data_IF_425599267942
#
_entry.id   IF_425599267942
#
_cell.length_a   1.000
_cell.length_b   1.000
_cell.length_c   1.000
_cell.angle_alpha   90.00
_cell.angle_beta   90.00
_cell.angle_gamma   90.00
#
_symmetry.space_group_name_H-M   'P 1'
#
loop_
_entity.id
_entity.type
_entity.pdbx_description
1 polymer ?
#
# COMPACT_ATOMS: atom_id res chain seq x y z
N UNK A 1 16.01 33.11 2.98
CA UNK A 1 14.86 32.78 3.88
C UNK A 1 13.84 32.01 2.90
N UNK A 2 13.67 31.16 2.08
CA UNK A 2 12.09 30.65 1.50
C UNK A 2 11.20 30.49 2.79
N UNK A 3 9.93 31.19 2.33
CA UNK A 3 8.65 31.08 3.26
C UNK A 3 8.86 29.53 2.42
N UNK A 4 8.67 28.27 3.50
CA UNK A 4 7.97 27.17 3.40
C UNK A 4 6.85 26.95 3.30
N UNK A 5 6.05 27.26 1.97
CA UNK A 5 4.34 26.90 2.10
C UNK A 5 4.08 25.57 2.47
N UNK A 6 3.77 25.18 3.64
CA UNK A 6 2.60 24.14 3.80
C UNK A 6 1.75 23.76 2.80
N UNK A 7 1.85 22.36 2.52
CA UNK A 7 1.52 21.37 1.59
C UNK A 7 -0.14 21.11 2.30
N UNK A 8 -0.94 21.29 1.29
CA UNK A 8 -2.36 20.21 2.07
C UNK A 8 -2.32 18.64 1.13
N UNK A 9 -1.92 17.44 2.22
CA UNK A 9 -2.05 16.54 1.84
C UNK A 9 -3.14 15.81 2.51
N UNK A 10 -4.00 15.28 0.98
CA UNK A 10 -5.17 14.49 0.97
C UNK A 10 -4.67 12.83 1.23
N UNK A 11 -4.96 12.40 2.11
CA UNK A 11 -4.84 10.68 2.88
C UNK A 11 -5.93 10.16 2.19
N UNK A 12 -6.37 9.72 1.20
CA UNK A 12 -7.94 8.94 0.96
C UNK A 12 -7.64 7.66 1.70
N UNK A 13 -8.85 6.95 2.73
CA UNK A 13 -8.79 5.51 2.88
C UNK A 13 -7.50 5.30 4.25
N UNK A 14 -7.39 6.62 5.04
CA UNK A 14 -6.43 6.34 5.93
C UNK A 14 -6.87 5.62 7.26
N UNK A 15 -7.69 4.80 7.20
CA UNK A 15 -7.71 3.64 8.19
C UNK A 15 -7.44 2.35 7.24
N UNK A 16 -7.50 2.03 6.44
CA UNK A 16 -6.91 0.86 6.30
C UNK A 16 -5.68 0.68 6.11
N UNK A 17 -5.10 -0.42 6.14
CA UNK A 17 -3.83 -1.34 6.49
C UNK A 17 -2.57 0.13 5.87
N UNK A 18 -2.40 0.29 4.65
CA UNK A 18 -1.21 1.00 4.29
C UNK A 18 -1.64 2.51 4.36
N UNK A 19 -3.05 2.85 4.70
CA UNK A 19 -3.29 4.30 4.94
C UNK A 19 -3.48 4.37 6.69
N UNK A 20 -3.41 3.75 7.14
CA UNK A 20 -3.01 4.02 8.54
C UNK A 20 -1.43 4.02 9.20
N UNK A 21 -0.43 3.51 8.07
CA UNK A 21 0.85 3.74 8.41
C UNK A 21 1.03 4.91 7.65
N UNK A 22 0.63 5.20 6.46
CA UNK A 22 0.91 6.27 6.06
C UNK A 22 0.55 7.62 6.54
N UNK A 23 -0.42 7.64 7.63
CA UNK A 23 -1.11 8.44 8.35
C UNK A 23 -0.29 8.77 9.44
N UNK A 24 0.23 7.64 10.27
CA UNK A 24 1.14 7.56 11.28
C UNK A 24 2.39 8.08 10.88
N UNK A 25 3.25 7.61 9.95
CA UNK A 25 4.50 8.33 9.59
C UNK A 25 4.24 10.15 9.14
N UNK A 26 2.81 10.25 8.40
CA UNK A 26 3.08 11.78 7.84
C UNK A 26 2.64 12.74 9.32
N UNK A 27 2.00 11.84 10.56
CA UNK A 27 1.65 12.84 11.28
C UNK A 27 2.95 13.14 12.55
N UNK A 28 3.74 12.02 12.56
CA UNK A 28 5.28 11.71 13.18
C UNK A 28 6.16 12.60 12.52
N UNK A 29 6.34 12.87 11.18
CA UNK A 29 7.13 13.40 10.24
C UNK A 29 7.32 14.40 9.25
N UNK A 30 5.89 14.99 9.38
CA UNK A 30 5.38 16.40 8.27
C UNK A 30 4.73 16.95 9.15
N UNK A 31 5.61 18.53 8.54
CA UNK A 31 4.59 19.51 9.43
C UNK A 31 3.25 19.95 8.14
N UNK A 32 3.19 19.42 7.52
CA UNK A 32 2.13 19.56 6.14
C UNK A 32 0.81 19.91 6.79
N UNK A 33 -0.27 20.61 6.37
CA UNK A 33 -1.68 20.38 6.72
C UNK A 33 -2.07 19.08 5.87
N UNK A 34 -2.19 18.05 7.01
CA UNK A 34 -2.96 16.92 6.60
C UNK A 34 -4.53 16.83 6.78
N UNK A 35 -5.26 16.25 5.88
CA UNK A 35 -6.52 15.54 6.38
C UNK A 35 -6.78 14.28 5.31
N UNK A 36 -7.25 13.43 6.80
CA UNK A 36 -7.71 12.21 6.26
C UNK A 36 -9.00 11.87 6.25
N UNK A 37 -9.62 10.40 5.22
CA UNK A 37 -10.81 10.06 4.89
C UNK A 37 -10.86 8.86 5.38
N UNK A 38 -12.09 8.77 6.30
CA UNK A 38 -12.18 7.16 6.17
C UNK A 38 -14.25 7.09 5.84
N UNK A 39 -14.56 6.21 6.34
CA UNK A 39 -15.90 5.56 5.43
C UNK A 39 -17.09 6.12 7.00
N UNK A 40 -16.11 5.95 8.20
CA UNK A 40 -16.52 5.90 9.36
C UNK A 40 -15.92 7.16 10.45
N UNK A 41 -16.84 7.59 11.23
CA UNK A 41 -16.14 8.45 12.31
C UNK A 41 -15.01 7.02 12.85
N UNK A 42 -15.79 6.23 13.82
CA UNK A 42 -15.48 5.43 14.77
C UNK A 42 -14.19 4.72 14.42
N UNK A 43 -13.31 4.67 12.96
CA UNK A 43 -12.50 4.05 12.60
C UNK A 43 -11.09 5.36 12.90
N UNK A 44 -11.11 6.20 12.98
CA UNK A 44 -9.99 7.14 13.59
C UNK A 44 -9.62 6.75 14.65
N UNK A 45 -7.88 7.07 13.99
CA UNK A 45 -7.04 7.17 15.35
C UNK A 45 -7.39 8.86 16.43
N UNK A 46 -8.02 8.63 17.07
CA UNK A 46 -7.89 9.80 18.30
C UNK A 46 -6.90 10.97 18.82
N UNK A 47 -6.02 10.18 18.53
CA UNK A 47 -4.77 10.51 19.26
C UNK A 47 -4.11 11.52 18.41
N UNK A 48 -4.39 11.45 16.59
CA UNK A 48 -4.00 12.52 15.91
C UNK A 48 -4.42 13.27 15.72
N UNK A 49 -3.59 14.49 16.05
CA UNK A 49 -3.96 16.16 15.85
C UNK A 49 -4.24 16.48 14.08
N UNK A 50 -5.53 15.80 13.23
CA UNK A 50 -5.69 16.42 11.96
C UNK A 50 -7.09 16.59 11.53
N UNK A 51 -7.42 16.87 10.68
CA UNK A 51 -8.75 16.73 9.97
C UNK A 51 -8.91 15.72 9.65
N UNK A 52 -10.24 15.12 9.88
CA UNK A 52 -10.90 13.98 9.54
C UNK A 52 -11.67 14.07 8.65
N UNK A 53 -12.32 13.57 7.56
CA UNK A 53 -13.12 13.81 7.13
C UNK A 53 -14.09 12.58 6.61
N UNK A 54 -15.36 12.16 7.17
CA UNK A 54 -16.52 11.47 6.37
C UNK A 54 -15.98 11.59 4.85
N UNK A 55 -15.58 10.15 4.30
CA UNK A 55 -15.91 10.13 2.66
C UNK A 55 -16.05 8.74 2.05
N UNK A 56 -16.57 8.12 1.54
CA UNK A 56 -17.16 7.47 0.66
C UNK A 56 -17.55 7.22 -0.88
N UNK A 57 -16.05 6.80 -1.47
CA UNK A 57 -15.82 7.48 -3.42
C UNK A 57 -17.18 6.46 -4.03
N UNK A 58 -17.79 5.83 -3.50
CA UNK A 58 -19.56 5.74 -4.05
C UNK A 58 -20.38 6.91 -3.86
N UNK A 59 -20.72 7.48 -3.12
CA UNK A 59 -21.81 8.40 -2.76
C UNK A 59 -21.23 9.33 -2.53
N UNK A 60 -19.84 10.13 -2.37
CA UNK A 60 -19.78 10.93 -1.87
C UNK A 60 -19.22 11.87 -3.36
N UNK A 61 -19.07 13.27 -3.44
CA UNK A 61 -18.50 13.61 -4.20
C UNK A 61 -17.10 14.12 -4.07
N UNK A 62 -16.07 13.68 -5.04
CA UNK A 62 -14.66 13.71 -5.16
C UNK A 62 -14.64 14.71 -5.55
N UNK A 63 -15.08 15.66 -6.48
CA UNK A 63 -14.71 17.12 -6.83
C UNK A 63 -15.77 18.44 -5.57
N UNK A 64 -16.37 18.18 -4.64
CA UNK A 64 -16.86 18.89 -3.70
C UNK A 64 -15.62 18.96 -2.29
N UNK A 65 -15.00 17.67 -2.37
CA UNK A 65 -13.83 17.18 -1.11
C UNK A 65 -12.53 18.31 -2.16
N UNK A 66 -11.68 18.07 -2.75
CA UNK A 66 -11.44 18.79 -3.61
C UNK A 66 -11.41 20.34 -3.29
N UNK A 67 -12.46 20.92 -3.73
CA UNK A 67 -12.45 22.49 -4.08
C UNK A 67 -12.52 23.13 -2.26
N UNK A 68 -12.78 22.23 -1.64
CA UNK A 68 -12.90 22.33 0.31
C UNK A 68 -11.52 21.99 0.39
N UNK A 69 -10.39 21.63 0.04
CA UNK A 69 -9.22 21.17 0.86
C UNK A 69 -8.37 22.18 -0.02
N UNK A 70 -8.53 21.66 -1.42
CA UNK A 70 -7.90 22.48 -2.20
C UNK A 70 -6.19 21.71 -2.26
N UNK A 71 -6.29 20.52 -2.81
CA UNK A 71 -4.85 19.78 -1.90
C UNK A 71 -3.57 19.71 -3.27
N UNK A 72 -2.55 19.81 -2.47
CA UNK A 72 -1.41 19.87 -3.39
C UNK A 72 -0.69 18.52 -3.84
N UNK A 73 -1.05 17.47 -2.87
CA UNK A 73 -1.20 15.72 -2.87
C UNK A 73 -2.40 15.40 -2.43
N UNK A 74 -2.77 13.63 -3.75
CA UNK A 74 -3.33 13.46 -3.25
C UNK A 74 -2.82 11.97 -3.23
N UNK A 75 -3.03 11.21 -1.86
CA UNK A 75 -2.58 9.59 -1.63
C UNK A 75 -3.68 8.81 -1.57
N UNK A 76 -4.05 8.10 -2.96
CA UNK A 76 -4.94 6.76 -2.44
C UNK A 76 -5.00 5.87 -2.49
N UNK A 77 -5.08 5.77 -0.69
CA UNK A 77 -5.10 4.27 -0.39
C UNK A 77 -6.45 3.58 -0.09
N UNK A 78 -7.54 4.19 -0.96
CA UNK A 78 -8.56 2.76 -0.73
C UNK A 78 -8.43 2.34 -1.84
N UNK A 79 -8.67 0.76 -1.21
CA UNK A 79 -9.21 -0.60 -2.51
C UNK A 79 -10.19 -1.73 -2.20
N UNK A 80 -10.87 -2.20 -3.34
CA UNK A 80 -11.25 -3.08 -2.51
C UNK A 80 -10.36 -4.72 -2.91
N UNK A 81 -9.90 -4.62 -1.85
CA UNK A 81 -9.11 -5.95 -1.83
C UNK A 81 -9.54 -7.58 -1.99
N UNK A 82 -8.51 -8.23 -2.11
CA UNK A 82 -9.59 -9.77 -3.12
C UNK A 82 -10.32 -10.66 -1.46
N UNK A 83 -9.71 -10.47 -0.51
CA UNK A 83 -10.42 -11.17 0.43
C UNK A 83 -11.91 -10.74 0.25
N UNK A 84 -12.27 -9.30 -0.09
CA UNK A 84 -13.58 -8.76 0.26
C UNK A 84 -14.48 -8.99 -1.13
N UNK A 85 -13.75 -9.73 -2.10
CA UNK A 85 -14.01 -9.76 -3.29
C UNK A 85 -14.81 -10.83 -3.72
N UNK A 86 -16.38 -11.21 -3.83
CA UNK A 86 -17.07 -12.01 -3.86
C UNK A 86 -17.63 -12.73 -5.69
N UNK A 87 -18.11 -13.73 -5.57
CA UNK A 87 -18.77 -13.72 -7.23
C UNK A 87 -20.11 -12.94 -7.47
N UNK A 88 -20.51 -12.54 -6.39
CA UNK A 88 -21.64 -11.35 -6.04
C UNK A 88 -21.50 -10.18 -6.62
N UNK A 89 -22.44 -10.60 -7.60
CA UNK A 89 -22.82 -9.00 -8.98
C UNK A 89 -22.55 -7.33 -7.74
N UNK A 90 -22.88 -7.68 -6.51
CA UNK A 90 -23.12 -6.35 -5.90
C UNK A 90 -21.32 -6.08 -5.80
N UNK A 91 -20.62 -7.02 -5.09
CA UNK A 91 -19.47 -7.04 -4.86
C UNK A 91 -18.30 -6.83 -6.01
N UNK A 92 -18.46 -7.35 -7.10
CA UNK A 92 -17.89 -7.20 -8.57
C UNK A 92 -17.41 -5.26 -8.55
N UNK A 93 -19.42 -4.92 -9.12
CA UNK A 93 -19.13 -3.52 -9.50
C UNK A 93 -18.58 -2.35 -8.16
N UNK A 94 -18.81 -3.54 -7.17
CA UNK A 94 -18.35 -2.25 -5.98
C UNK A 94 -16.31 -2.63 -6.29
N UNK A 95 -15.98 -3.45 -6.24
CA UNK A 95 -14.60 -3.82 -6.62
C UNK A 95 -13.98 -2.55 -7.69
N UNK A 96 -14.66 -2.89 -9.16
CA UNK A 96 -15.09 -1.83 -10.68
C UNK A 96 -14.73 -0.57 -9.84
N UNK A 97 -16.05 -0.07 -9.26
CA UNK A 97 -16.10 1.32 -8.65
C UNK A 97 -14.69 1.86 -8.23
N UNK A 98 -14.20 0.91 -7.21
CA UNK A 98 -13.13 1.73 -6.30
C UNK A 98 -11.99 1.46 -6.87
N UNK A 99 -11.80 0.14 -7.44
CA UNK A 99 -10.08 -0.53 -8.07
C UNK A 99 -10.18 0.49 -9.84
N UNK A 100 -11.33 0.94 -10.54
CA UNK A 100 -10.73 1.22 -11.94
C UNK A 100 -11.96 2.74 -11.96
N UNK A 101 -12.95 3.06 -11.66
CA UNK A 101 -13.67 4.46 -12.45
C UNK A 101 -13.09 5.34 -10.93
N UNK A 102 -12.88 5.04 -9.64
CA UNK A 102 -12.59 6.22 -8.61
C UNK A 102 -11.26 6.57 -8.86
N UNK A 103 -10.00 5.73 -9.02
CA UNK A 103 -8.73 6.12 -9.72
C UNK A 103 -8.48 7.02 -11.00
N UNK A 104 -9.42 6.61 -11.58
CA UNK A 104 -9.64 7.40 -13.25
C UNK A 104 -9.92 8.97 -12.85
N UNK A 105 -11.28 8.58 -12.15
CA UNK A 105 -11.70 10.19 -11.56
C UNK A 105 -11.00 11.04 -10.63
N UNK A 106 -9.89 10.34 -9.85
CA UNK A 106 -8.81 11.21 -8.90
C UNK A 106 -7.67 11.67 -10.17
N UNK A 107 -7.37 10.53 -11.05
CA UNK A 107 -6.71 11.28 -12.30
C UNK A 107 -6.94 12.37 -13.35
N UNK A 108 -8.19 12.44 -13.47
CA UNK A 108 -9.28 13.56 -14.37
C UNK A 108 -8.91 14.69 -13.51
N UNK A 109 -9.22 14.89 -12.34
CA UNK A 109 -9.15 16.17 -11.14
C UNK A 109 -7.79 16.35 -11.02
N UNK A 110 -6.79 15.86 -11.02
CA UNK A 110 -5.36 15.87 -10.66
C UNK A 110 -5.09 16.77 -11.85
N UNK A 111 -5.52 16.16 -13.34
CA UNK A 111 -4.94 17.19 -14.47
C UNK A 111 -5.83 18.37 -14.33
N UNK A 112 -6.92 18.59 -14.08
CA UNK A 112 -7.83 19.70 -13.75
C UNK A 112 -7.11 20.74 -12.98
N UNK A 113 -6.67 20.54 -12.01
CA UNK A 113 -6.77 21.42 -10.77
C UNK A 113 -5.31 21.35 -10.28
N UNK A 114 -4.05 20.72 -11.20
CA UNK A 114 -2.96 20.55 -11.22
C UNK A 114 -2.29 20.02 -9.79
N UNK A 115 -3.13 19.11 -9.24
CA UNK A 115 -2.61 18.25 -7.98
C UNK A 115 -1.99 17.07 -7.98
N UNK A 116 -0.71 16.74 -7.05
CA UNK A 116 -0.12 15.95 -7.30
C UNK A 116 -0.57 14.88 -7.36
N UNK A 117 -0.93 13.25 -8.07
CA UNK A 117 -1.47 12.45 -7.04
C UNK A 117 -0.61 11.11 -7.21
N UNK A 118 -0.65 10.20 -6.19
CA UNK A 118 0.15 9.20 -5.88
C UNK A 118 -0.73 7.96 -5.73
N UNK A 119 -0.55 7.25 -6.60
CA UNK A 119 -1.81 5.60 -6.89
C UNK A 119 -0.73 4.43 -6.52
N UNK A 120 -1.25 3.48 -5.03
CA UNK A 120 -0.72 2.62 -5.13
C UNK A 120 -1.22 1.33 -6.02
N UNK A 121 -0.48 0.90 -6.50
CA UNK A 121 -0.33 -0.43 -7.76
C UNK A 121 -0.05 -1.48 -6.87
N UNK A 122 0.11 -3.12 -7.43
CA UNK A 122 0.16 -3.95 -6.79
C UNK A 122 0.79 -5.03 -7.58
N UNK A 123 1.42 -6.09 -7.13
CA UNK A 123 2.09 -7.21 -8.04
C UNK A 123 0.68 -8.12 -8.60
N UNK A 124 -0.14 -8.48 -8.01
CA UNK A 124 -1.65 -8.64 -7.99
C UNK A 124 -2.13 -8.57 -9.69
N UNK A 125 -1.37 -7.68 -10.57
CA UNK A 125 -1.42 -7.42 -12.04
C UNK A 125 -1.31 -8.51 -12.67
N UNK A 126 -0.32 -9.48 -12.28
CA UNK A 126 0.02 -10.98 -12.81
C UNK A 126 -0.60 -12.02 -12.11
N UNK A 127 -0.19 -12.82 -13.45
CA UNK A 127 -1.47 -14.27 -12.98
C UNK A 127 -0.15 -14.98 -11.40
N UNK A 128 1.08 -15.06 -11.74
CA UNK A 128 2.05 -15.28 -10.66
C UNK A 128 2.73 -16.59 -11.37
N UNK A 129 2.93 -16.95 -12.75
CA UNK A 129 2.78 -18.07 -13.60
C UNK A 129 4.74 -18.09 -13.80
N UNK A 130 5.15 -17.01 -13.83
CA UNK A 130 6.85 -16.86 -14.32
C UNK A 130 7.70 -16.25 -13.19
N UNK A 131 6.95 -14.92 -11.93
CA UNK A 131 7.94 -14.24 -11.69
C UNK A 131 9.10 -13.19 -12.40
N UNK A 132 9.82 -12.67 -11.29
CA UNK A 132 10.53 -11.44 -12.23
C UNK A 132 9.89 -10.29 -13.26
N UNK A 133 8.47 -10.28 -12.74
CA UNK A 133 7.66 -9.22 -13.87
C UNK A 133 8.59 -7.66 -13.70
N UNK A 134 8.71 -7.13 -14.54
CA UNK A 134 9.00 -5.85 -14.86
C UNK A 134 7.75 -4.85 -15.34
N UNK A 135 8.25 -3.54 -15.80
CA UNK A 135 7.16 -2.54 -15.61
C UNK A 135 6.34 -2.46 -16.91
N UNK A 136 6.98 -3.00 -17.94
CA UNK A 136 6.38 -3.44 -19.46
C UNK A 136 5.92 -4.63 -19.80
N UNK A 137 6.39 -5.63 -18.75
CA UNK A 137 5.27 -7.38 -18.47
C UNK A 137 4.14 -6.81 -18.76
N UNK A 138 3.50 -7.76 -19.66
CA UNK A 138 2.03 -7.64 -20.11
C UNK A 138 1.29 -8.70 -18.52
N UNK A 139 0.07 -7.55 -17.81
CA UNK A 139 -0.79 -7.49 -17.03
C UNK A 139 -1.69 -8.65 -17.78
N UNK A 140 -2.23 -9.80 -17.26
CA UNK A 140 -2.76 -11.09 -17.27
C UNK A 140 -3.51 -11.50 -16.27
N UNK A 141 -3.57 -11.34 -14.71
CA UNK A 141 -4.58 -11.20 -13.74
C UNK A 141 -5.38 -12.01 -14.36
N UNK A 142 -6.17 -13.32 -13.65
CA UNK A 142 -7.26 -13.87 -14.14
C UNK A 142 -8.70 -13.37 -13.37
N UNK A 143 -7.93 -12.96 -12.19
CA UNK A 143 -9.11 -12.86 -10.85
C UNK A 143 -10.04 -10.97 -11.34
N UNK A 144 -10.98 -10.94 -10.84
CA UNK A 144 -11.74 -9.64 -10.38
C UNK A 144 -10.61 -8.37 -9.62
N UNK A 145 -10.05 -8.91 -8.55
CA UNK A 145 -9.39 -7.47 -7.98
C UNK A 145 -7.75 -7.31 -9.17
N UNK A 146 -7.11 -8.65 -9.58
CA UNK A 146 -6.07 -7.89 -10.56
C UNK A 146 -6.60 -7.36 -11.96
N UNK A 147 -7.81 -7.65 -12.46
CA UNK A 147 -7.97 -7.02 -13.46
C UNK A 147 -8.83 -5.48 -13.42
N UNK A 148 -9.69 -5.36 -12.38
CA UNK A 148 -10.30 -3.92 -11.77
C UNK A 148 -8.82 -2.70 -11.64
N UNK A 149 -7.96 -3.39 -10.87
CA UNK A 149 -6.76 -3.26 -10.54
C UNK A 149 -6.04 -2.66 -11.60
N UNK A 150 -5.97 -3.06 -13.13
CA UNK A 150 -5.44 -3.25 -14.09
C UNK A 150 -5.84 -1.71 -14.80
N UNK A 151 -7.46 -1.44 -14.88
CA UNK A 151 -8.23 -0.51 -15.46
C UNK A 151 -7.48 0.82 -14.51
N UNK A 152 -7.17 0.99 -13.45
CA UNK A 152 -7.15 1.92 -12.44
C UNK A 152 -5.83 2.81 -12.61
N UNK A 153 -5.12 1.62 -13.08
CA UNK A 153 -3.19 1.83 -13.39
C UNK A 153 -3.42 2.83 -14.32
N UNK A 154 -4.32 3.33 -15.18
CA UNK A 154 -4.05 4.22 -16.74
C UNK A 154 -3.10 5.56 -16.04
N UNK A 155 -2.13 5.84 -16.76
CA UNK A 155 -1.29 7.28 -16.59
C UNK A 155 -2.27 8.47 -16.97
N UNK A 156 -1.72 9.55 -16.04
CA UNK A 156 -1.42 10.82 -15.84
C UNK A 156 -0.37 11.42 -15.99
N UNK A 157 -0.42 12.95 -16.66
CA UNK A 157 0.56 13.70 -16.56
C UNK A 157 1.12 13.37 -15.04
N UNK A 158 0.01 14.01 -13.67
CA UNK A 158 0.49 14.66 -12.56
C UNK A 158 0.11 13.14 -11.37
N UNK A 159 0.08 11.95 -12.36
CA UNK A 159 0.15 10.86 -11.76
C UNK A 159 1.27 9.93 -11.35
N UNK A 160 1.93 9.71 -9.63
CA UNK A 160 2.64 8.44 -9.78
C UNK A 160 2.28 7.21 -9.06
N UNK A 161 2.94 6.34 -10.22
CA UNK A 161 1.98 4.97 -9.77
C UNK A 161 3.36 4.14 -8.75
N UNK A 162 2.95 3.43 -8.06
CA UNK A 162 4.06 2.57 -7.90
C UNK A 162 3.42 1.10 -7.50
N UNK A 163 4.02 -0.09 -7.69
CA UNK A 163 3.43 -1.02 -8.05
C UNK A 163 4.56 -2.04 -6.70
N UNK A 164 3.86 -2.43 -5.71
CA UNK A 164 4.72 -3.80 -4.87
C UNK A 164 3.56 -4.23 -3.91
N UNK A 165 3.73 -5.94 -3.76
CA UNK A 165 3.54 -6.80 -2.95
C UNK A 165 3.58 -5.91 -1.33
N UNK A 166 2.50 -5.96 -1.02
CA UNK A 166 3.00 -5.03 0.70
C UNK A 166 2.21 -5.70 1.72
N UNK A 167 2.85 -5.64 2.93
CA UNK A 167 2.99 -6.59 4.13
C UNK A 167 2.49 -5.47 5.17
N UNK A 168 1.88 -5.65 6.40
CA UNK A 168 1.84 -4.91 7.24
C UNK A 168 0.86 -4.83 8.39
N UNK A 169 0.87 -4.30 9.39
CA UNK A 169 -0.22 -4.40 10.62
C UNK A 169 -1.50 -3.61 10.07
N UNK A 170 -2.59 -4.67 10.59
CA UNK A 170 -4.08 -3.76 10.17
C UNK A 170 -4.81 -4.37 11.72
N UNK A 171 -5.35 -2.93 11.68
CA UNK A 171 -6.83 -3.17 12.49
C UNK A 171 -7.99 -3.66 12.59
N UNK A 172 -8.41 -4.14 13.34
CA UNK A 172 -9.79 -5.11 13.59
C UNK A 172 -9.71 -6.50 13.05
N UNK A 173 -10.27 -6.84 11.55
CA UNK A 173 -10.60 -8.61 11.53
C UNK A 173 -9.44 -8.77 11.28
N UNK A 174 -7.83 -8.32 10.86
CA UNK A 174 -6.98 -9.06 10.45
C UNK A 174 -7.14 -9.99 9.51
N UNK A 175 -7.05 -9.53 8.59
CA UNK A 175 -7.24 -9.89 6.93
C UNK A 175 -6.14 -9.99 6.09
N UNK A 176 -5.31 -9.22 7.09
CA UNK A 176 -3.45 -9.28 6.25
C UNK A 176 -2.76 -10.44 6.47
N UNK A 177 -2.07 -11.06 5.75
CA UNK A 177 -0.94 -11.88 6.28
C UNK A 177 -0.06 -11.81 7.89
N UNK A 178 -0.01 -10.59 7.62
CA UNK A 178 0.77 -10.32 9.22
C UNK A 178 0.01 -10.69 10.32
N UNK A 179 -1.40 -9.87 10.46
CA UNK A 179 -2.22 -10.07 11.26
C UNK A 179 -3.15 -11.54 11.34
N UNK A 180 -3.05 -12.45 10.48
CA UNK A 180 -3.52 -13.66 10.53
C UNK A 180 -2.32 -14.38 10.81
N UNK A 181 -1.07 -14.10 11.02
CA UNK A 181 -0.41 -15.40 11.54
C UNK A 181 0.23 -14.92 12.89
N UNK A 182 -0.30 -13.49 13.09
CA UNK A 182 -0.22 -13.00 13.99
C UNK A 182 -1.14 -13.20 15.30
N UNK A 183 -2.18 -13.46 15.17
CA UNK A 183 -3.60 -13.84 15.35
C UNK A 183 -4.04 -15.61 15.78
N UNK A 184 -3.27 -16.08 14.97
CA UNK A 184 -3.54 -17.58 14.97
C UNK A 184 -3.71 -17.93 16.07
N UNK A 185 -4.28 -18.61 16.29
CA UNK A 185 -4.55 -19.70 17.77
C UNK A 185 -4.15 -21.18 17.61
N UNK A 186 -3.94 -21.51 16.31
CA UNK A 186 -3.56 -22.99 15.66
C UNK A 186 -2.31 -23.22 16.07
N UNK A 187 -2.22 -24.44 16.80
CA UNK A 187 -0.28 -25.10 17.27
C UNK A 187 0.74 -25.03 16.22
N UNK A 188 -0.14 -25.05 14.89
CA UNK A 188 0.95 -25.08 13.46
C UNK A 188 -0.01 -24.73 12.26
N UNK A 189 1.47 -23.97 11.23
CA UNK A 189 0.90 -23.18 10.17
C UNK A 189 1.44 -23.70 9.26
N UNK A 190 1.36 -23.78 7.62
CA UNK A 190 1.56 -24.30 6.65
C UNK A 190 2.14 -22.83 6.00
N UNK A 191 3.81 -22.82 5.35
CA UNK A 191 4.17 -21.84 4.80
C UNK A 191 5.06 -22.44 3.75
N UNK A 192 4.37 -21.90 2.26
CA UNK A 192 4.70 -22.12 1.51
C UNK A 192 5.71 -22.01 0.25
N UNK A 193 7.08 -22.94 0.57
CA UNK A 193 7.90 -22.78 -0.16
C UNK A 193 8.75 -22.21 -1.74
N UNK A 194 7.14 -22.63 -2.13
CA UNK A 194 7.39 -22.51 -3.88
C UNK A 194 6.45 -21.34 -4.13
N UNK A 195 5.77 -20.27 -3.31
CA UNK A 195 5.49 -19.09 -3.34
C UNK A 195 6.54 -17.69 -2.72
N UNK A 196 6.84 -17.14 -4.00
CA UNK A 196 7.96 -16.57 -3.64
C UNK A 196 7.64 -15.11 -3.17
N UNK A 197 8.61 -14.28 -3.19
CA UNK A 197 7.38 -12.98 -2.58
C UNK A 197 8.79 -11.80 -2.76
N UNK A 198 8.69 -10.94 -3.25
CA UNK A 198 9.64 -10.06 -2.74
C UNK A 198 9.16 -7.97 -2.80
N UNK A 199 7.89 -8.46 -1.96
CA UNK A 199 7.25 -7.37 -1.51
C UNK A 199 8.05 -6.45 -0.05
N UNK A 200 7.00 -4.94 -0.09
CA UNK A 200 7.83 -4.20 1.41
C UNK A 200 6.45 -4.11 2.51
N UNK A 201 7.51 -3.52 3.32
CA UNK A 201 5.92 -3.24 4.15
C UNK A 201 5.62 -1.75 4.14
N UNK A 202 4.08 -2.14 4.74
CA UNK A 202 3.48 -0.55 4.84
C UNK A 202 4.43 0.69 5.52
N UNK A 203 5.30 0.26 6.38
CA UNK A 203 6.25 1.33 6.87
C UNK A 203 7.46 1.71 5.82
N UNK A 204 7.78 0.60 4.87
CA UNK A 204 9.00 1.26 4.08
C UNK A 204 8.14 2.23 3.22
N UNK A 205 6.88 1.32 2.71
CA UNK A 205 6.28 2.37 1.61
C UNK A 205 5.42 3.96 1.96
N UNK A 206 5.56 4.05 3.53
CA UNK A 206 4.86 5.30 3.95
C UNK A 206 5.85 6.11 3.93
N UNK A 207 7.12 6.16 4.25
CA UNK A 207 8.36 6.66 4.61
C UNK A 207 8.76 6.95 3.02
N UNK A 208 8.51 6.45 1.78
CA UNK A 208 8.81 6.49 0.65
C UNK A 208 7.94 7.59 0.56
N UNK A 209 6.43 7.43 0.31
CA UNK A 209 5.72 8.13 -0.27
C UNK A 209 6.11 9.71 0.53
N UNK A 210 6.18 9.55 1.67
CA UNK A 210 6.64 10.96 2.69
C UNK A 210 7.29 11.66 1.70
N UNK A 211 8.47 10.58 1.54
CA UNK A 211 10.01 11.61 1.06
C UNK A 211 9.61 11.81 -0.84
N UNK A 212 8.59 11.38 -1.17
CA UNK A 212 7.77 12.01 -2.44
C UNK A 212 7.17 13.52 -2.75
N UNK A 213 6.56 13.49 -1.57
CA UNK A 213 6.11 14.64 -0.93
C UNK A 213 6.50 15.89 -0.64
N UNK A 214 7.32 15.73 -0.04
CA UNK A 214 8.85 16.51 0.65
C UNK A 214 9.71 16.62 -0.54
N UNK A 215 10.19 15.93 -1.53
CA UNK A 215 10.87 16.41 -2.31
C UNK A 215 10.28 16.85 -3.74
N UNK A 216 9.02 17.09 -3.53
CA UNK A 216 7.68 17.18 -4.69
C UNK A 216 8.67 16.56 -6.18
N UNK A 217 8.72 15.30 -6.19
CA UNK A 217 9.05 14.53 -6.70
C UNK A 217 7.60 13.88 -6.90
N UNK A 218 7.19 14.26 -8.57
CA UNK A 218 6.38 13.77 -9.00
C UNK A 218 6.01 13.24 -10.53
N UNK A 219 4.81 12.86 -11.51
CA UNK A 219 5.43 12.10 -12.79
C UNK A 219 5.54 10.92 -12.85
N UNK A 220 5.70 9.89 -12.06
CA UNK A 220 7.00 8.93 -11.78
C UNK A 220 5.11 7.84 -12.54
N UNK A 221 5.89 7.48 -13.93
CA UNK A 221 4.22 6.94 -14.82
C UNK A 221 3.93 5.69 -14.43
N UNK A 222 5.12 4.93 -14.40
CA UNK A 222 4.69 3.58 -13.34
C UNK A 222 6.72 3.54 -13.02
N UNK A 223 6.54 2.39 -11.56
CA UNK A 223 7.82 2.00 -10.98
C UNK A 223 7.36 1.06 -10.24
N UNK A 224 8.61 -0.40 -10.52
CA UNK A 224 8.06 -1.11 -9.44
C UNK A 224 8.69 -0.48 -7.91
N UNK A 225 8.35 -1.15 -6.97
CA UNK A 225 9.58 -0.88 -5.56
C UNK A 225 9.68 -2.28 -5.31
N UNK A 226 10.89 -2.46 -5.24
CA UNK A 226 11.68 -3.88 -5.33
C UNK A 226 12.65 -3.56 -3.55
N UNK A 227 12.62 -4.58 -2.74
CA UNK A 227 14.16 -5.01 -1.77
C UNK A 227 15.00 -5.29 -2.61
N UNK A 228 15.93 -5.63 -1.87
CA UNK A 228 17.18 -5.92 -2.44
C UNK A 228 17.46 -7.57 -2.63
N UNK A 229 15.96 -7.96 -1.97
CA UNK A 229 16.64 -9.82 -1.74
C UNK A 229 14.78 -10.50 -2.13
N UNK A 230 14.82 -10.96 -1.97
CA UNK A 230 13.61 -12.13 -2.22
C UNK A 230 13.42 -13.10 -1.39
N UNK A 231 12.07 -13.70 -0.61
CA UNK A 231 11.89 -14.87 0.23
C UNK A 231 10.41 -15.72 -0.11
N UNK A 232 10.45 -16.81 0.14
CA UNK A 232 9.56 -17.49 -0.09
C UNK A 232 8.42 -17.39 0.93
N UNK A 233 6.60 -17.80 1.06
CA UNK A 233 5.98 -17.37 2.17
C UNK A 233 6.63 -18.14 3.64
N UNK A 234 7.15 -19.32 3.44
CA UNK A 234 7.40 -19.96 4.72
C UNK A 234 8.63 -19.19 5.69
N UNK A 235 9.78 -18.91 4.25
CA UNK A 235 10.49 -17.60 4.86
C UNK A 235 10.10 -16.53 5.30
N UNK A 236 9.21 -15.78 5.03
CA UNK A 236 8.54 -14.28 5.51
C UNK A 236 7.99 -14.56 6.57
N UNK A 237 6.67 -16.36 6.97
CA UNK A 237 6.40 -16.24 8.09
C UNK A 237 7.57 -16.47 9.32
N UNK A 238 8.75 -17.14 9.19
CA UNK A 238 9.85 -17.28 9.86
C UNK A 238 10.61 -16.05 10.46
N UNK A 239 10.34 -14.96 9.33
CA UNK A 239 10.56 -13.71 9.70
C UNK A 239 9.57 -13.17 10.92
N UNK A 240 8.55 -13.40 10.68
CA UNK A 240 7.00 -12.82 11.64
C UNK A 240 7.01 -13.49 12.41
N UNK A 241 7.72 -14.10 13.28
CA UNK A 241 7.58 -15.52 14.07
C UNK A 241 9.03 -14.42 15.03
N UNK A 242 10.30 -14.82 14.14
CA UNK A 242 11.48 -13.84 14.77
C UNK A 242 11.26 -12.50 15.77
N UNK A 243 10.84 -11.67 14.58
CA UNK A 243 10.89 -10.07 14.99
C UNK A 243 9.21 -9.79 15.89
N UNK A 244 8.18 -10.42 15.70
CA UNK A 244 7.24 -10.57 16.42
C UNK A 244 7.08 -11.21 17.86
N UNK A 245 7.64 -12.56 18.19
CA UNK A 245 7.97 -12.97 19.10
C UNK A 245 6.59 -14.23 19.00
N UNK A 246 6.39 -14.70 17.93
CA UNK A 246 5.35 -15.27 18.18
C UNK A 246 5.30 -16.73 18.14
N UNK A 247 4.64 -17.81 19.06
CA UNK A 247 5.06 -18.91 18.66
C UNK A 247 4.27 -19.77 18.21
N UNK A 248 4.43 -20.28 17.32
CA UNK A 248 3.80 -21.35 16.62
C UNK A 248 4.37 -22.12 15.31
N UNK A 249 4.30 -23.13 14.98
CA UNK A 249 5.34 -24.51 14.63
C UNK A 249 4.89 -23.65 13.03
N UNK A 250 6.07 -23.74 12.20
CA UNK A 250 5.87 -23.35 10.79
C UNK A 250 6.13 -24.80 9.74
N UNK A 251 5.08 -25.37 9.14
CA UNK A 251 5.44 -26.99 8.46
C UNK A 251 5.67 -26.35 7.09
N UNK A 252 7.02 -26.56 6.53
CA UNK A 252 7.88 -26.54 4.86
C UNK A 252 6.79 -27.37 4.18
N UNK A 253 6.21 -26.88 3.17
CA UNK A 253 4.96 -26.97 2.47
C UNK A 253 5.28 -26.64 0.93
N UNK A 254 5.00 -27.64 -0.19
CA UNK A 254 4.62 -27.02 -1.53
C UNK A 254 3.52 -26.85 -1.45
N UNK A 255 2.82 -25.68 -2.41
CA UNK A 255 1.16 -25.73 -2.85
C UNK A 255 0.95 -26.59 -3.92
N UNK A 256 -0.32 -27.13 -4.26
CA UNK A 256 -0.30 -27.39 -5.21
C UNK A 256 -0.55 -27.05 -6.84
N UNK A 257 -0.61 -24.98 -6.74
CA UNK A 257 -0.39 -24.30 -7.76
C UNK A 257 0.64 -23.34 -6.94
N UNK A 258 1.99 -23.29 -7.97
CA UNK A 258 3.22 -22.41 -7.20
C UNK A 258 2.45 -21.27 -8.09
N UNK A 259 2.92 -19.97 -6.98
CA UNK A 259 2.73 -18.97 -7.66
C UNK A 259 3.70 -18.03 -7.34
N UNK A 260 4.48 -17.16 -8.39
CA UNK A 260 5.83 -16.43 -8.48
C UNK A 260 4.94 -15.31 -8.63
N UNK A 261 4.52 -13.82 -8.22
CA UNK A 261 4.28 -12.69 -8.87
C UNK A 261 5.35 -11.48 -8.01
N UNK A 262 6.99 -12.04 -7.88
CA UNK A 262 8.27 -11.31 -7.35
C UNK A 262 8.08 -9.99 -9.03
N UNK A 263 8.36 -8.83 -7.93
CA UNK A 263 8.87 -7.84 -9.30
C UNK A 263 10.21 -7.76 -9.43
N UNK A 264 10.38 -6.99 -10.60
CA UNK A 264 11.87 -6.99 -10.81
C UNK A 264 11.67 -5.83 -11.85
N UNK A 265 12.22 -4.54 -12.06
CA UNK A 265 12.40 -3.07 -12.80
C UNK A 265 13.62 -2.92 -13.56
N UNK A 266 12.83 -2.58 -14.60
CA UNK A 266 13.86 -1.60 -15.72
C UNK A 266 14.72 -0.57 -15.37
N UNK A 267 13.85 -0.06 -14.84
CA UNK A 267 15.12 1.00 -14.15
C UNK A 267 15.60 0.86 -12.56
N UNK A 268 16.52 0.18 -12.07
CA UNK A 268 16.90 -0.15 -10.98
C UNK A 268 17.70 1.68 -10.03
N UNK A 269 17.97 2.34 -11.11
CA UNK A 269 18.01 3.44 -10.43
C UNK A 269 16.85 4.62 -9.93
N UNK A 270 15.93 4.23 -10.86
CA UNK A 270 15.00 5.07 -9.97
C UNK A 270 14.17 4.31 -8.78
N UNK A 271 14.32 2.56 -8.64
CA UNK A 271 14.13 1.92 -7.18
C UNK A 271 14.89 2.22 -6.39
N UNK A 272 16.47 2.51 -6.67
CA UNK A 272 17.16 3.39 -5.64
C UNK A 272 16.91 4.77 -5.30
N UNK A 273 16.69 5.63 -6.29
CA UNK A 273 16.43 7.01 -5.47
C UNK A 273 14.52 6.83 -5.09
N UNK A 274 14.04 6.22 -5.09
CA UNK A 274 12.83 5.93 -4.20
C UNK A 274 13.20 5.36 -2.76
N UNK A 275 13.46 4.73 -2.72
CA UNK A 275 14.65 4.07 -1.30
C UNK A 275 15.34 4.77 -0.68
N UNK A 276 16.00 5.91 -0.98
CA UNK A 276 16.64 6.91 -0.91
C UNK A 276 15.52 8.15 -0.58
N UNK A 277 14.68 8.55 -0.59
CA UNK A 277 13.71 9.28 -0.47
C UNK A 277 13.01 8.34 0.54
N UNK A 278 13.02 7.70 0.82
CA UNK A 278 12.37 7.17 2.40
C UNK A 278 13.28 7.14 2.85
N UNK A 279 14.51 7.58 2.95
CA UNK A 279 15.49 7.82 4.10
C UNK A 279 16.71 6.38 4.00
N UNK A 280 16.23 6.06 3.38
CA UNK A 280 17.45 4.59 3.38
C UNK A 280 18.38 4.57 1.99
N UNK A 281 19.80 4.52 2.88
CA UNK A 281 20.94 4.46 2.66
C UNK A 281 21.46 4.01 1.06
N UNK A 282 20.95 2.22 0.72
CA UNK A 282 20.83 1.41 0.67
C UNK A 282 19.63 0.69 0.61
N UNK A 283 19.13 -0.19 -0.70
CA UNK A 283 17.90 -1.12 -0.38
C UNK A 283 18.27 -1.91 0.31
N UNK A 284 17.09 -2.20 1.45
CA UNK A 284 17.04 -3.01 2.32
C UNK A 284 16.40 -4.31 1.83
N UNK A 285 17.18 -5.76 2.75
CA UNK A 285 16.50 -6.66 2.47
C UNK A 285 15.04 -7.39 3.31
N UNK A 286 14.80 -7.78 2.80
CA UNK A 286 13.03 -8.24 3.33
C UNK A 286 13.61 -8.38 5.13
N UNK A 287 14.50 -8.99 5.67
CA UNK A 287 14.63 -9.12 6.78
C UNK A 287 15.19 -7.93 7.62
N UNK A 288 15.77 -6.86 7.23
CA UNK A 288 15.77 -5.51 7.43
C UNK A 288 14.40 -4.85 7.80
N UNK A 289 13.54 -5.10 6.80
CA UNK A 289 12.35 -4.04 6.40
C UNK A 289 11.28 -4.80 7.54
N UNK A 290 11.53 -6.34 7.96
CA UNK A 290 10.16 -6.76 8.72
C UNK A 290 10.92 -6.34 10.27
N UNK A 291 12.21 -6.46 10.04
CA UNK A 291 12.90 -6.01 12.02
C UNK A 291 12.13 -4.33 11.87
N UNK A 292 12.57 -3.46 11.06
CA UNK A 292 12.13 -2.25 11.26
C UNK A 292 10.49 -2.24 11.47
N UNK A 293 10.05 -3.07 10.31
CA UNK A 293 8.56 -2.68 10.99
C UNK A 293 8.01 -3.62 12.47
N UNK A 294 8.82 -3.95 12.91
CA UNK A 294 8.39 -4.94 14.14
C UNK A 294 8.99 -3.47 15.12
N UNK A 295 9.79 -3.14 15.03
CA UNK A 295 10.83 -1.75 16.26
C UNK A 295 9.70 -0.40 15.99
N UNK A 296 8.93 -0.19 14.81
CA UNK A 296 8.48 0.86 14.80
C UNK A 296 6.74 0.70 15.82
N UNK A 297 7.56 2.19 16.26
CA UNK A 297 6.30 1.97 17.70
C UNK A 297 4.39 2.10 16.98
N UNK A 298 4.42 2.92 16.01
CA UNK A 298 3.22 2.87 15.19
C UNK A 298 2.76 1.43 14.80
N UNK A 299 3.71 0.67 14.78
CA UNK A 299 3.41 -1.30 14.29
C UNK A 299 2.31 -1.55 15.85
N UNK A 300 2.58 -1.34 16.79
CA UNK A 300 2.37 -1.85 18.25
C UNK A 300 0.95 -0.94 18.31
N UNK A 301 0.90 0.32 18.17
CA UNK A 301 -0.36 1.17 18.06
C UNK A 301 -1.37 0.34 17.08
N UNK A 302 -1.52 -0.03 15.79
CA UNK A 302 -1.83 -0.81 15.26
C UNK A 302 -2.51 -1.70 14.99
N UNK A 303 -1.92 -2.55 15.44
CA UNK A 303 -1.96 -4.09 16.19
C UNK A 303 -2.99 -3.90 17.55
N UNK A 304 -2.38 -3.12 18.27
CA UNK A 304 -3.22 -2.72 19.60
C UNK A 304 -4.99 -1.99 18.98
N UNK A 305 -5.05 -1.60 18.28
CA UNK A 305 -6.28 -0.73 17.96
C UNK A 305 -7.76 -1.66 17.30
N UNK A 306 -8.50 -1.43 18.77
CA UNK A 306 -9.84 -2.45 18.70
C UNK A 306 -10.85 -1.74 17.39
#
# INVERSE_FOLDING_TARGET
MGVNYLSNILILGSTGMLGRMISLVFSEYSDDNLFFTSRSENKFNNELNVEKIIFNPNNDNFDDLCEKINPNFVINCIGAIKPTITEKKESINNAISINSFFPLKISKKSADLSFNYIQIGTDCVFSGLEGGYIETSTTDATDVYGKTKIVGEISSKNKTLIRSSIVGPESGSGMSLLNWFLKTEEPEVNGFTDHEWNGVTTLNFAKIVLGITKNEQTGIKLQHLVPSDRVNKYELLVLFQEFFSKEVKINEVVSENKVDRTLDTIDPLANQELWKMGGYMEIPSIRENISELADFKGTKKILEFK
#
